data_IF_640485430286
#
_entry.id   IF_640485430286
#
_cell.length_a   1.000
_cell.length_b   1.000
_cell.length_c   1.000
_cell.angle_alpha   90.00
_cell.angle_beta   90.00
_cell.angle_gamma   90.00
#
_symmetry.space_group_name_H-M   'P 1'
#
loop_
_entity.id
_entity.type
_entity.pdbx_description
1 polymer ?
#
# COMPACT_ATOMS: atom_id res chain seq x y z
N UNK A 1 35.27 -2.58 11.95
CA UNK A 1 35.71 -2.25 10.76
C UNK A 1 35.05 -0.93 10.70
N UNK A 2 35.29 0.68 10.62
CA UNK A 2 34.56 1.59 10.98
C UNK A 2 33.31 1.80 9.08
N UNK A 3 32.12 1.54 9.15
CA UNK A 3 31.40 2.04 7.84
C UNK A 3 31.79 3.26 7.21
N UNK A 4 32.38 3.70 6.41
CA UNK A 4 32.76 4.95 5.70
C UNK A 4 31.43 5.73 5.30
N UNK A 5 31.31 6.39 6.07
CA UNK A 5 30.17 7.57 5.86
C UNK A 5 30.09 8.12 3.88
N UNK A 6 28.95 7.14 3.33
CA UNK A 6 28.85 7.96 1.77
C UNK A 6 28.80 9.37 2.10
N UNK A 7 28.62 10.04 2.72
CA UNK A 7 28.03 11.32 3.01
C UNK A 7 28.81 11.59 4.19
N UNK A 8 30.02 12.76 4.37
CA UNK A 8 30.54 12.60 5.69
C UNK A 8 30.09 13.93 6.41
N UNK A 9 28.87 14.75 5.14
CA UNK A 9 28.30 15.89 5.87
C UNK A 9 26.83 15.17 6.71
N UNK A 10 26.33 13.94 6.47
CA UNK A 10 25.29 13.36 7.70
C UNK A 10 25.86 12.84 8.60
N UNK A 11 27.41 13.44 9.27
CA UNK A 11 27.78 13.15 10.29
C UNK A 11 27.91 14.28 11.19
N UNK A 12 27.90 15.17 10.42
CA UNK A 12 27.46 16.74 10.96
C UNK A 12 26.06 17.04 11.55
N UNK A 13 25.25 16.59 10.53
CA UNK A 13 23.60 16.31 10.96
C UNK A 13 22.95 15.25 11.93
N UNK A 14 23.84 14.60 12.16
CA UNK A 14 23.47 13.49 13.74
C UNK A 14 24.02 14.25 15.20
N UNK A 15 25.13 14.99 14.73
CA UNK A 15 25.55 16.19 15.96
C UNK A 15 24.88 17.33 15.89
N UNK A 16 23.67 17.55 15.24
CA UNK A 16 22.50 18.53 15.23
C UNK A 16 21.73 17.90 15.82
N UNK A 17 21.15 16.95 15.11
CA UNK A 17 19.63 16.43 16.08
C UNK A 17 19.79 16.39 17.35
N UNK A 18 21.32 15.82 18.01
CA UNK A 18 20.79 15.79 19.65
C UNK A 18 21.07 16.80 20.06
N UNK A 19 20.72 18.15 19.57
CA UNK A 19 20.94 19.28 19.85
C UNK A 19 19.59 20.28 19.99
N UNK A 20 18.66 19.40 19.68
CA UNK A 20 17.11 20.26 18.92
C UNK A 20 17.48 21.61 18.47
N UNK A 21 18.42 21.75 17.61
CA UNK A 21 18.15 23.16 16.83
C UNK A 21 17.92 22.62 15.26
N UNK A 22 17.10 23.75 14.84
CA UNK A 22 16.67 23.73 13.72
C UNK A 22 17.66 24.13 13.11
N UNK A 23 17.97 23.24 12.10
CA UNK A 23 18.58 23.05 10.36
C UNK A 23 19.48 24.34 10.35
N UNK A 24 20.82 24.54 10.80
CA UNK A 24 20.92 26.68 9.91
C UNK A 24 20.68 26.60 8.90
N UNK A 25 19.65 27.17 8.05
CA UNK A 25 19.99 27.98 6.97
C UNK A 25 21.10 27.71 5.65
N UNK A 26 22.21 28.18 6.46
CA UNK A 26 23.60 27.36 5.67
C UNK A 26 23.63 26.49 5.16
N UNK A 27 23.09 25.22 5.90
CA UNK A 27 23.41 23.73 5.44
C UNK A 27 22.44 23.82 4.72
N UNK A 28 21.15 24.05 4.57
CA UNK A 28 20.39 23.66 3.24
C UNK A 28 20.90 24.49 2.31
N UNK A 29 20.98 25.60 2.22
CA UNK A 29 21.53 26.45 0.78
C UNK A 29 22.81 25.76 0.86
N UNK A 30 24.07 25.35 1.18
CA UNK A 30 24.91 24.08 1.11
C UNK A 30 24.43 23.12 0.59
N UNK A 31 23.78 22.14 0.73
CA UNK A 31 22.81 21.47 0.29
C UNK A 31 22.11 21.71 -1.26
N UNK A 32 21.24 22.84 -1.22
CA UNK A 32 21.02 23.46 -2.59
C UNK A 32 21.68 23.81 -3.79
N UNK A 33 22.74 24.13 -2.89
CA UNK A 33 24.05 24.76 -4.13
C UNK A 33 24.39 23.32 -4.50
N UNK A 34 25.10 22.43 -3.62
CA UNK A 34 25.24 20.80 -3.89
C UNK A 34 25.18 20.60 -5.18
N UNK A 35 23.26 20.27 -5.20
CA UNK A 35 22.72 19.11 -5.79
C UNK A 35 21.94 20.31 -7.12
N UNK A 36 22.31 21.41 -7.03
CA UNK A 36 21.28 22.40 -8.12
C UNK A 36 21.59 21.77 -9.43
N UNK A 37 23.27 21.60 -9.96
CA UNK A 37 23.48 21.14 -11.08
C UNK A 37 22.69 19.23 -11.72
N UNK A 38 21.91 18.88 -11.17
CA UNK A 38 21.63 17.58 -11.05
C UNK A 38 20.04 17.86 -10.72
N UNK A 39 19.63 18.57 -10.36
CA UNK A 39 18.14 19.13 -9.90
C UNK A 39 17.62 19.47 -11.30
N UNK A 40 16.25 18.66 -11.42
CA UNK A 40 15.68 19.27 -12.59
C UNK A 40 14.18 19.60 -12.34
N UNK A 41 13.76 20.89 -12.36
CA UNK A 41 12.28 21.01 -11.52
C UNK A 41 11.09 21.02 -13.39
N UNK A 42 10.25 19.88 -12.86
CA UNK A 42 9.27 19.29 -13.16
C UNK A 42 8.11 19.88 -12.93
N UNK A 43 7.01 21.05 -13.06
CA UNK A 43 5.96 21.59 -12.39
C UNK A 43 4.90 20.73 -13.12
N UNK A 44 5.06 19.71 -14.18
CA UNK A 44 3.55 18.87 -14.48
C UNK A 44 3.95 17.48 -13.93
N UNK A 45 4.69 17.15 -13.00
CA UNK A 45 4.53 15.99 -12.62
C UNK A 45 3.91 16.41 -10.88
N UNK A 46 3.93 17.80 -10.41
CA UNK A 46 3.30 18.05 -9.38
C UNK A 46 1.71 17.88 -9.13
N UNK A 47 1.05 17.46 -10.18
CA UNK A 47 -0.20 16.80 -9.77
C UNK A 47 -0.56 15.44 -9.74
N UNK A 48 1.28 14.69 -9.87
CA UNK A 48 0.97 13.23 -10.04
C UNK A 48 1.58 12.43 -8.78
N UNK A 49 2.25 13.56 -7.90
CA UNK A 49 2.77 13.37 -6.85
C UNK A 49 1.51 12.73 -5.72
N UNK A 50 0.38 12.92 -5.88
CA UNK A 50 -0.63 12.68 -4.96
C UNK A 50 -1.29 11.43 -5.55
N UNK A 51 -1.49 10.50 -4.14
CA UNK A 51 -2.68 9.08 -4.65
C UNK A 51 -4.12 9.57 -5.31
N UNK A 52 -4.28 10.86 -5.66
CA UNK A 52 -5.78 11.13 -6.07
C UNK A 52 -5.72 10.26 -7.26
N UNK A 53 -4.86 10.36 -7.82
CA UNK A 53 -4.94 9.55 -9.70
C UNK A 53 -5.66 8.10 -9.31
N UNK A 54 -4.92 7.61 -8.25
CA UNK A 54 -5.24 6.13 -7.84
C UNK A 54 -7.06 5.92 -7.80
N UNK A 55 -7.30 7.25 -6.86
CA UNK A 55 -8.59 6.80 -7.17
C UNK A 55 -9.99 6.13 -8.47
N UNK A 56 -9.30 6.47 -9.35
CA UNK A 56 -9.73 5.76 -10.65
C UNK A 56 -9.47 4.25 -11.12
N UNK A 57 -8.15 3.85 -10.61
CA UNK A 57 -6.87 2.83 -10.52
C UNK A 57 -7.73 1.40 -10.39
N UNK A 58 -8.18 0.62 -11.37
CA UNK A 58 -8.79 -0.60 -10.28
C UNK A 58 -7.71 -1.32 -10.08
N UNK A 59 -8.29 -1.72 -9.21
CA UNK A 59 -7.80 -2.75 -7.68
C UNK A 59 -6.53 -1.77 -6.68
N UNK A 60 -6.17 -0.52 -7.07
CA UNK A 60 -5.71 0.23 -5.95
C UNK A 60 -6.58 1.40 -5.48
N UNK A 61 -7.93 1.75 -6.23
CA UNK A 61 -8.84 2.39 -5.11
C UNK A 61 -9.41 1.36 -4.31
N UNK A 62 -9.57 -0.17 -4.28
CA UNK A 62 -10.34 -0.85 -3.12
C UNK A 62 -9.61 -0.29 -1.80
N UNK A 63 -8.24 -0.23 -1.37
CA UNK A 63 -7.77 0.59 -0.31
C UNK A 63 -7.35 1.80 -0.26
N UNK A 64 -7.56 2.66 0.53
CA UNK A 64 -7.48 4.31 0.61
C UNK A 64 -5.81 4.30 1.67
N UNK A 65 -5.20 5.11 0.76
CA UNK A 65 -3.75 5.10 1.34
C UNK A 65 -3.27 6.18 0.94
N UNK A 66 -3.11 7.94 2.15
CA UNK A 66 -3.22 8.82 1.32
C UNK A 66 -1.48 8.74 1.00
N UNK A 67 -0.45 8.55 1.88
CA UNK A 67 1.11 8.40 1.53
C UNK A 67 1.46 8.39 -0.04
N UNK A 68 0.34 7.55 -0.69
CA UNK A 68 1.06 7.08 -2.12
C UNK A 68 0.95 8.26 -3.19
N UNK A 69 2.12 7.97 -4.42
CA UNK A 69 1.83 8.77 -5.46
C UNK A 69 1.16 7.94 -6.23
N UNK A 70 0.98 8.75 -7.62
CA UNK A 70 0.13 8.39 -8.50
C UNK A 70 0.80 7.33 -9.62
N UNK A 71 0.12 6.56 -9.66
CA UNK A 71 0.22 5.13 -10.92
C UNK A 71 0.74 5.98 -12.39
N UNK A 72 -0.13 7.15 -13.05
CA UNK A 72 0.56 8.04 -13.53
C UNK A 72 2.16 8.09 -13.61
N UNK A 73 2.79 8.86 -12.50
CA UNK A 73 4.09 8.91 -11.73
C UNK A 73 5.09 8.16 -12.40
N UNK A 74 4.37 6.84 -11.65
CA UNK A 74 5.26 5.59 -11.93
C UNK A 74 5.42 5.40 -13.83
N UNK A 75 4.01 5.66 -14.43
CA UNK A 75 4.13 4.94 -15.81
C UNK A 75 5.19 6.20 -16.40
N UNK A 76 5.14 7.47 -16.21
CA UNK A 76 6.10 8.16 -16.52
C UNK A 76 7.59 8.02 -15.98
N UNK A 77 8.03 7.76 -15.25
CA UNK A 77 9.26 7.76 -14.29
C UNK A 77 9.78 5.58 -15.53
N UNK A 78 9.12 5.14 -15.87
CA UNK A 78 9.16 3.93 -16.43
C UNK A 78 9.53 4.47 -17.61
N UNK A 79 8.89 5.45 -18.46
CA UNK A 79 9.18 5.68 -19.86
C UNK A 79 10.50 6.62 -19.43
N UNK A 80 10.55 7.79 -18.93
CA UNK A 80 11.77 8.60 -18.84
C UNK A 80 13.11 7.32 -18.70
N UNK A 81 13.07 6.18 -18.22
CA UNK A 81 14.52 5.52 -17.63
C UNK A 81 14.68 5.10 -18.86
N UNK A 82 13.28 4.68 -19.78
CA UNK A 82 13.48 3.56 -20.96
C UNK A 82 13.27 2.11 -20.36
N UNK A 83 12.29 1.70 -18.95
CA UNK A 83 12.81 0.67 -18.46
C UNK A 83 12.23 -0.78 -19.38
N UNK A 84 12.82 -2.07 -19.22
CA UNK A 84 11.95 -2.71 -20.02
C UNK A 84 11.72 -3.93 -19.59
N UNK A 85 11.75 -4.88 -19.89
CA UNK A 85 11.49 -6.51 -19.35
C UNK A 85 12.85 -7.13 -18.70
N UNK A 86 14.07 -6.48 -19.68
CA UNK A 86 15.49 -6.90 -18.52
C UNK A 86 15.53 -5.94 -17.22
N UNK A 87 14.76 -4.63 -17.19
CA UNK A 87 15.10 -4.38 -16.03
C UNK A 87 14.74 -5.07 -14.32
N UNK A 88 15.03 -4.56 -13.24
CA UNK A 88 14.58 -4.83 -12.23
C UNK A 88 14.31 -3.50 -11.41
N UNK A 89 13.25 -3.92 -11.24
CA UNK A 89 12.62 -2.46 -10.44
C UNK A 89 12.71 -2.62 -8.82
N UNK A 90 13.29 -1.40 -8.20
CA UNK A 90 12.82 -1.24 -6.58
C UNK A 90 12.27 -0.58 -6.07
N UNK A 91 11.65 -0.52 -5.08
CA UNK A 91 10.63 0.12 -4.34
C UNK A 91 11.37 -0.03 -2.51
N UNK A 92 12.18 1.10 -2.01
CA UNK A 92 12.13 1.18 -0.35
C UNK A 92 11.30 1.30 0.41
N UNK A 93 9.97 2.20 -0.18
CA UNK A 93 9.54 2.17 0.70
C UNK A 93 7.66 1.62 0.06
N UNK A 94 7.64 0.74 -0.06
CA UNK A 94 6.35 0.40 -1.40
C UNK A 94 5.11 0.67 -0.99
N UNK A 95 5.06 1.19 0.42
CA UNK A 95 3.08 0.93 0.78
C UNK A 95 2.35 0.27 0.18
N UNK A 96 1.40 1.49 -0.61
CA UNK A 96 0.09 0.81 -1.36
C UNK A 96 0.33 -0.27 -2.50
N UNK A 97 1.73 -0.62 -3.08
CA UNK A 97 2.21 -1.54 -3.66
C UNK A 97 1.93 -0.64 -5.30
N UNK A 98 1.86 0.99 -5.45
CA UNK A 98 1.78 1.51 -6.88
C UNK A 98 2.89 1.25 -7.84
N UNK A 99 4.13 1.56 -6.84
CA UNK A 99 5.26 1.39 -8.37
C UNK A 99 5.13 -0.40 -8.67
N UNK A 100 4.69 -1.45 -7.88
CA UNK A 100 4.78 -2.81 -7.93
C UNK A 100 4.16 -3.14 -9.04
N UNK A 101 2.50 -2.38 -8.33
CA UNK A 101 1.50 -2.65 -9.27
C UNK A 101 1.84 -2.13 -11.05
N UNK A 102 2.53 -0.90 -11.00
CA UNK A 102 2.74 -0.64 -12.24
C UNK A 102 3.67 -1.01 -13.05
N UNK A 103 4.55 -1.87 -12.30
CA UNK A 103 5.63 -2.67 -13.08
C UNK A 103 5.20 -3.74 -14.01
N UNK A 104 4.24 -4.16 -12.73
CA UNK A 104 3.01 -5.26 -13.64
C UNK A 104 2.86 -5.25 -15.01
N UNK A 105 2.13 -4.16 -14.74
CA UNK A 105 1.62 -3.86 -15.82
C UNK A 105 2.44 -3.19 -17.64
N UNK A 106 4.01 -3.32 -17.58
CA UNK A 106 5.04 -3.15 -18.29
C UNK A 106 5.59 -3.95 -18.17
N UNK A 107 5.26 -5.39 -17.83
CA UNK A 107 5.98 -6.71 -18.16
C UNK A 107 7.18 -6.42 -17.14
N UNK A 108 7.63 -5.43 -16.20
CA UNK A 108 9.14 -5.08 -15.82
C UNK A 108 9.02 -6.16 -14.20
N UNK A 109 10.02 -6.66 -13.71
CA UNK A 109 9.94 -7.56 -12.76
C UNK A 109 9.88 -6.24 -11.23
N UNK A 110 9.57 -6.71 -10.15
CA UNK A 110 9.74 -5.37 -8.88
C UNK A 110 9.95 -6.46 -7.92
N UNK A 111 10.53 -5.72 -6.81
CA UNK A 111 11.20 -5.77 -5.82
C UNK A 111 10.56 -4.80 -4.46
N UNK A 112 9.54 -4.66 -3.74
CA UNK A 112 9.19 -3.50 -2.78
C UNK A 112 9.61 -4.31 -1.22
N UNK A 113 9.91 -3.17 -0.28
CA UNK A 113 9.88 -3.96 1.18
C UNK A 113 9.05 -2.11 1.79
N UNK A 114 8.61 -2.43 2.59
CA UNK A 114 7.88 -1.49 3.75
C UNK A 114 7.91 -2.36 5.63
N UNK A 115 8.57 -1.29 6.25
CA UNK A 115 9.08 -1.16 7.51
C UNK A 115 7.31 -2.25 8.61
N UNK A 116 6.31 -1.17 7.85
CA UNK A 116 4.88 -1.53 8.22
C UNK A 116 4.13 -2.82 8.14
N UNK A 117 4.05 -3.44 8.92
CA UNK A 117 3.49 -5.14 8.13
C UNK A 117 2.15 -5.13 7.32
N UNK A 118 1.48 -3.74 7.24
CA UNK A 118 0.04 -3.53 7.08
C UNK A 118 0.60 -3.33 5.05
N UNK A 119 1.63 -2.70 4.95
CA UNK A 119 2.11 -2.13 3.74
C UNK A 119 2.08 -2.82 3.23
N UNK A 120 3.42 -4.19 3.44
CA UNK A 120 3.51 -5.04 2.87
C UNK A 120 2.43 -6.32 2.88
N UNK A 121 1.44 -6.47 3.59
CA UNK A 121 0.37 -7.02 3.65
C UNK A 121 -0.82 -6.53 2.32
N UNK A 122 -0.54 -5.39 2.37
CA UNK A 122 -1.32 -4.91 0.96
C UNK A 122 -0.85 -4.99 -0.31
N UNK A 123 0.59 -4.34 -0.26
CA UNK A 123 1.37 -4.64 -1.53
C UNK A 123 1.72 -6.44 -1.96
N UNK A 124 1.64 -7.53 -1.16
CA UNK A 124 1.80 -8.40 -1.55
C UNK A 124 0.31 -9.11 -2.03
N UNK A 125 -0.61 -8.75 -1.42
CA UNK A 125 -2.32 -9.10 -1.86
C UNK A 125 -3.18 -8.23 -2.64
N UNK A 126 -2.70 -7.31 -3.64
CA UNK A 126 -3.03 -6.64 -4.62
C UNK A 126 -3.26 -7.10 -5.84
N UNK A 127 -1.71 -7.70 -5.48
CA UNK A 127 -1.46 -8.32 -6.96
C UNK A 127 -1.95 -10.20 -7.19
N UNK A 128 -2.55 -10.52 -6.09
CA UNK A 128 -3.42 -11.95 -6.09
C UNK A 128 -4.54 -11.76 -6.85
N UNK A 129 -5.54 -10.58 -6.78
CA UNK A 129 -6.87 -10.33 -7.13
C UNK A 129 -6.42 -10.66 -9.22
N UNK A 130 -5.31 -10.62 -9.65
CA UNK A 130 -5.08 -10.71 -10.91
C UNK A 130 -5.08 -12.19 -11.15
N UNK A 131 -4.94 -13.04 -10.21
CA UNK A 131 -4.71 -14.68 -10.54
C UNK A 131 -6.23 -15.50 -10.18
N UNK A 132 -7.44 -14.53 -9.58
CA UNK A 132 -8.69 -15.12 -9.27
C UNK A 132 -9.15 -14.99 -10.70
N UNK A 133 -10.23 -16.08 -10.53
CA UNK A 133 -10.95 -16.27 -11.87
C UNK A 133 -12.14 -15.40 -11.36
N UNK A 134 -12.88 -14.73 -12.31
CA UNK A 134 -14.07 -14.33 -12.68
C UNK A 134 -15.05 -14.61 -11.69
N UNK A 135 -16.29 -14.30 -10.58
CA UNK A 135 -17.08 -15.20 -10.50
C UNK A 135 -16.77 -15.54 -8.87
N UNK A 136 -15.33 -16.20 -8.53
CA UNK A 136 -15.03 -16.67 -7.53
C UNK A 136 -15.21 -15.65 -6.45
N UNK A 137 -15.04 -14.43 -6.16
CA UNK A 137 -15.16 -13.50 -5.14
C UNK A 137 -16.44 -13.64 -4.57
N UNK A 138 -17.67 -12.78 -5.53
CA UNK A 138 -19.25 -13.16 -5.34
C UNK A 138 -19.91 -14.50 -4.40
N UNK A 139 -19.15 -15.45 -5.08
CA UNK A 139 -19.45 -16.96 -4.50
C UNK A 139 -18.76 -17.10 -3.21
N UNK A 140 -17.40 -16.48 -2.84
CA UNK A 140 -16.65 -16.86 -1.66
C UNK A 140 -17.60 -15.88 -0.61
N UNK A 141 -18.03 -14.59 -0.89
CA UNK A 141 -18.77 -14.17 0.08
C UNK A 141 -19.88 -14.41 0.40
N UNK A 142 -20.80 -15.07 -0.65
CA UNK A 142 -22.06 -15.79 -0.33
C UNK A 142 -22.03 -16.71 0.53
N UNK A 143 -21.08 -17.93 0.37
CA UNK A 143 -20.38 -18.47 1.50
C UNK A 143 -19.92 -18.07 2.61
N UNK A 144 -19.12 -16.97 2.62
CA UNK A 144 -18.50 -16.29 4.26
C UNK A 144 -19.76 -15.51 5.14
N UNK A 145 -21.44 -15.33 4.36
CA UNK A 145 -22.41 -14.48 4.87
C UNK A 145 -22.69 -15.76 5.26
N UNK A 146 -23.06 -17.32 4.88
CA UNK A 146 -23.79 -17.82 5.59
C UNK A 146 -23.19 -18.34 6.66
N UNK A 147 -21.82 -18.31 6.92
CA UNK A 147 -20.81 -18.24 8.49
C UNK A 147 -20.84 -17.40 9.11
N UNK A 148 -21.22 -16.20 8.80
CA UNK A 148 -20.80 -15.38 9.92
C UNK A 148 -21.37 -15.57 11.42
N UNK A 149 -22.75 -15.67 11.30
CA UNK A 149 -23.29 -15.68 12.58
C UNK A 149 -23.21 -16.85 13.62
N UNK A 150 -22.18 -18.13 12.76
CA UNK A 150 -22.08 -19.13 13.78
C UNK A 150 -20.08 -18.98 13.54
N UNK A 151 -19.36 -18.39 12.94
CA UNK A 151 -17.91 -17.87 13.36
C UNK A 151 -17.25 -18.12 14.63
N UNK A 152 -16.35 -18.40 14.95
CA UNK A 152 -15.32 -17.98 15.96
C UNK A 152 -15.13 -16.28 15.96
N UNK A 153 -14.95 -15.89 16.70
CA UNK A 153 -14.69 -14.39 16.93
C UNK A 153 -13.12 -13.94 16.75
N UNK A 154 -12.95 -13.27 15.41
CA UNK A 154 -11.77 -13.22 15.53
C UNK A 154 -10.78 -12.37 16.36
N UNK A 155 -9.38 -12.59 16.59
CA UNK A 155 -8.96 -11.57 17.73
C UNK A 155 -8.86 -10.36 17.07
N UNK A 156 -8.66 -9.63 17.82
CA UNK A 156 -8.36 -8.00 18.24
C UNK A 156 -7.48 -7.45 19.23
N UNK A 157 -6.74 -6.41 18.94
CA UNK A 157 -5.64 -5.73 19.61
C UNK A 157 -6.66 -5.71 21.03
N UNK A 158 -6.56 -6.34 22.29
CA UNK A 158 -7.66 -5.52 23.28
C UNK A 158 -6.77 -4.25 24.01
N UNK A 159 -5.97 -4.10 24.09
CA UNK A 159 -5.03 -3.29 25.12
C UNK A 159 -5.40 -2.00 23.80
N UNK A 160 -5.66 -1.86 23.10
CA UNK A 160 -6.00 -0.60 22.16
C UNK A 160 -7.07 0.51 22.72
N UNK A 161 -6.99 0.89 23.33
CA UNK A 161 -7.83 2.05 23.96
C UNK A 161 -9.00 2.66 22.51
N UNK A 162 -8.31 2.74 21.83
CA UNK A 162 -8.93 3.81 20.52
C UNK A 162 -9.98 2.80 19.83
N UNK A 163 -10.24 1.67 20.39
CA UNK A 163 -11.23 0.27 19.51
C UNK A 163 -11.90 0.52 20.16
N UNK A 164 -12.11 1.30 21.35
CA UNK A 164 -13.47 0.87 22.23
C UNK A 164 -14.34 2.27 21.86
N UNK A 165 -13.69 3.11 21.38
CA UNK A 165 -14.20 4.33 21.28
C UNK A 165 -14.79 4.81 19.91
N UNK A 166 -14.20 3.74 18.52
CA UNK A 166 -14.12 3.82 17.20
C UNK A 166 -15.08 3.10 16.53
N UNK A 167 -15.64 2.42 17.90
CA UNK A 167 -16.91 1.21 17.23
C UNK A 167 -17.87 0.66 18.71
N UNK A 168 -18.65 0.59 18.18
CA UNK A 168 -19.88 0.42 19.35
C UNK A 168 -19.77 -1.37 19.22
N UNK A 169 -20.38 -1.48 20.57
CA UNK A 169 -19.95 -3.09 21.23
C UNK A 169 -20.47 -4.15 20.35
N UNK A 170 -21.64 -3.60 19.24
CA UNK A 170 -22.60 -4.06 18.91
C UNK A 170 -21.31 -4.63 17.15
N UNK A 171 -21.20 -3.78 16.45
CA UNK A 171 -20.24 -3.11 15.34
C UNK A 171 -18.67 -4.34 15.98
N UNK A 172 -18.25 -3.83 16.65
CA UNK A 172 -17.13 -4.93 17.33
C UNK A 172 -17.22 -6.33 17.09
N UNK A 173 -18.56 -6.59 17.53
CA UNK A 173 -18.87 -8.40 17.74
C UNK A 173 -19.17 -8.32 16.38
N UNK A 174 -20.05 -7.47 15.64
CA UNK A 174 -20.23 -8.38 14.04
C UNK A 174 -18.77 -8.01 13.19
N UNK A 175 -17.90 -6.91 13.39
CA UNK A 175 -16.67 -7.28 12.48
C UNK A 175 -16.05 -8.38 12.96
N UNK A 176 -15.51 -9.02 14.40
CA UNK A 176 -15.19 -10.18 14.66
C UNK A 176 -15.24 -11.34 14.17
N UNK A 177 -17.14 -11.40 13.85
CA UNK A 177 -17.48 -12.39 13.13
C UNK A 177 -16.95 -12.40 11.67
N UNK A 178 -17.09 -11.32 10.81
CA UNK A 178 -16.10 -11.92 9.60
C UNK A 178 -15.17 -11.97 9.75
N UNK A 179 -14.24 -11.21 10.49
CA UNK A 179 -13.05 -11.52 10.45
C UNK A 179 -12.90 -13.14 10.99
N UNK A 180 -13.16 -13.66 11.29
CA UNK A 180 -13.61 -15.22 11.93
C UNK A 180 -13.58 -15.73 10.99
N UNK A 181 -14.51 -15.55 10.54
CA UNK A 181 -15.36 -16.35 8.91
C UNK A 181 -14.32 -16.27 7.78
N UNK A 182 -13.93 -15.12 7.46
CA UNK A 182 -12.69 -14.99 6.60
C UNK A 182 -11.63 -15.33 6.65
N UNK A 183 -11.10 -15.80 7.98
CA UNK A 183 -9.79 -16.08 8.69
C UNK A 183 -9.92 -17.71 8.12
N UNK A 184 -10.84 -18.35 8.11
CA UNK A 184 -11.20 -19.89 7.51
C UNK A 184 -10.67 -20.47 6.16
N UNK A 185 -10.57 -19.17 5.02
CA UNK A 185 -10.54 -19.47 4.20
C UNK A 185 -8.99 -19.54 3.95
N UNK A 186 -8.65 -20.89 2.54
CA UNK A 186 -6.97 -20.78 2.42
C UNK A 186 -6.49 -19.83 1.26
N UNK A 187 -5.50 -19.50 1.15
CA UNK A 187 -4.73 -18.47 0.64
C UNK A 187 -4.90 -19.06 -1.10
N UNK A 188 -5.18 -17.60 -2.09
CA UNK A 188 -5.44 -16.65 -1.84
C UNK A 188 -6.36 -15.54 -1.16
N UNK A 189 -7.65 -16.58 -0.99
CA UNK A 189 -8.56 -16.04 -1.03
C UNK A 189 -8.93 -15.22 0.47
N UNK A 190 -8.33 -16.28 1.55
CA UNK A 190 -8.16 -15.01 2.50
C UNK A 190 -7.46 -14.06 2.69
N UNK A 191 -5.59 -13.76 2.10
CA UNK A 191 -5.53 -12.25 2.07
C UNK A 191 -6.36 -11.63 1.36
N UNK A 192 -6.76 -11.86 0.10
CA UNK A 192 -7.87 -11.06 -0.38
C UNK A 192 -8.96 -10.14 0.27
N UNK A 193 -9.86 -11.76 0.97
CA UNK A 193 -11.29 -10.74 1.92
C UNK A 193 -10.70 -10.13 3.17
N UNK A 194 -9.12 -10.57 3.79
CA UNK A 194 -8.65 -9.94 4.76
C UNK A 194 -8.55 -8.26 4.09
N UNK A 195 -8.11 -8.09 2.83
CA UNK A 195 -7.45 -6.59 2.44
C UNK A 195 -8.96 -5.90 1.93
N UNK A 196 -9.86 -6.57 1.75
CA UNK A 196 -11.47 -5.74 1.26
C UNK A 196 -11.88 -5.79 2.94
N UNK A 197 -11.98 -6.57 3.93
CA UNK A 197 -12.09 -6.48 5.35
C UNK A 197 -11.54 -4.88 5.93
N UNK A 198 -10.04 -5.12 5.66
CA UNK A 198 -9.22 -4.09 6.19
C UNK A 198 -9.38 -2.63 5.81
N UNK A 199 -10.70 -2.57 4.46
CA UNK A 199 -10.71 -1.39 3.66
C UNK A 199 -11.99 -0.83 4.24
N UNK A 200 -12.94 -2.14 4.88
CA UNK A 200 -14.23 -1.37 5.37
C UNK A 200 -14.09 -1.01 6.70
N UNK A 201 -12.96 -1.02 7.51
CA UNK A 201 -13.28 -0.50 8.67
C UNK A 201 -13.21 0.91 9.23
N UNK A 202 -12.33 1.56 8.28
CA UNK A 202 -12.62 3.11 8.82
C UNK A 202 -14.30 3.68 8.50
N UNK A 203 -14.71 2.89 7.24
CA UNK A 203 -16.17 3.23 7.14
C UNK A 203 -17.36 2.94 7.87
N UNK A 204 -17.18 1.96 8.97
CA UNK A 204 -17.48 1.06 9.79
C UNK A 204 -16.88 1.52 11.26
N UNK A 205 -16.32 2.44 11.03
CA UNK A 205 -16.08 3.07 12.09
C UNK A 205 -16.88 4.98 12.77
N UNK A 206 -16.73 5.17 14.11
CA UNK A 206 -16.81 6.47 14.38
C UNK A 206 -15.46 7.59 14.05
N UNK A 207 -14.28 6.83 13.38
CA UNK A 207 -13.77 7.92 12.69
C UNK A 207 -13.62 7.85 11.20
N UNK A 208 -13.35 9.31 11.30
CA UNK A 208 -12.58 9.78 9.95
C UNK A 208 -11.11 10.31 9.74
N UNK A 209 -10.78 9.82 8.68
CA UNK A 209 -9.15 10.25 8.18
C UNK A 209 -9.26 11.98 7.63
N UNK A 210 -8.49 12.65 8.39
CA UNK A 210 -8.33 14.19 8.67
C UNK A 210 -7.04 14.05 8.40
N UNK A 211 -6.42 14.80 7.45
CA UNK A 211 -4.94 14.68 6.81
C UNK A 211 -4.55 13.74 7.22
N UNK A 212 -3.66 13.44 8.24
CA UNK A 212 -2.86 12.39 9.08
C UNK A 212 -3.18 11.93 10.10
N UNK A 213 -4.13 12.22 10.48
CA UNK A 213 -4.98 12.15 11.92
C UNK A 213 -6.10 11.20 11.75
N UNK A 214 -6.41 10.59 12.49
CA UNK A 214 -8.12 9.78 12.93
C UNK A 214 -8.53 10.43 14.17
N UNK A 215 -9.42 11.43 13.33
CA UNK A 215 -10.23 12.11 14.29
C UNK A 215 -12.28 11.00 14.52
N UNK A 216 -12.25 11.36 15.45
CA UNK A 216 -13.52 10.78 16.33
C UNK A 216 -14.84 11.36 16.17
N UNK A 217 -15.90 11.11 15.44
CA UNK A 217 -17.18 11.66 14.55
C UNK A 217 -18.25 10.85 15.23
N UNK A 218 -18.38 10.98 16.33
CA UNK A 218 -19.68 10.52 16.84
C UNK A 218 -21.46 10.49 16.15
N UNK A 219 -21.17 11.59 15.19
CA UNK A 219 -22.48 12.22 14.76
C UNK A 219 -22.34 11.40 13.18
N UNK A 220 -21.22 10.66 12.62
CA UNK A 220 -20.86 9.73 11.50
C UNK A 220 -22.04 8.50 11.70
N UNK A 221 -22.86 8.44 10.32
CA UNK A 221 -23.80 7.22 10.31
C UNK A 221 -23.20 6.32 9.91
N UNK A 222 -23.21 5.20 10.61
CA UNK A 222 -22.02 3.96 10.54
C UNK A 222 -23.20 3.02 9.68
N UNK A 223 -22.85 2.53 8.33
CA UNK A 223 -23.06 1.40 7.44
C UNK A 223 -23.06 0.46 8.32
N UNK A 224 -23.82 -0.50 7.28
CA UNK A 224 -24.13 -2.26 7.62
C UNK A 224 -22.37 -2.43 7.13
N UNK A 225 -22.08 -3.08 7.80
CA UNK A 225 -20.17 -4.08 7.35
C UNK A 225 -20.42 -4.94 6.18
N UNK A 226 -21.78 -5.58 6.33
CA UNK A 226 -21.72 -6.56 5.04
C UNK A 226 -22.24 -5.88 3.75
N UNK A 227 -22.95 -4.86 3.48
CA UNK A 227 -23.42 -3.81 2.50
C UNK A 227 -21.90 -3.28 2.14
N UNK A 228 -21.18 -2.67 2.75
CA UNK A 228 -20.08 -2.16 2.57
C UNK A 228 -19.17 -3.62 2.27
N UNK A 229 -18.87 -4.39 2.93
CA UNK A 229 -17.90 -5.39 2.37
C UNK A 229 -18.58 -5.77 0.89
N UNK A 230 -19.68 -6.41 0.87
CA UNK A 230 -20.47 -6.74 -1.04
C UNK A 230 -20.44 -5.68 -1.53
N UNK A 231 -20.37 -4.22 -0.81
CA UNK A 231 -20.03 -3.39 -2.62
C UNK A 231 -18.52 -3.65 -2.65
N UNK A 232 -17.04 -3.62 -1.80
CA UNK A 232 -16.12 -3.85 -2.02
C UNK A 232 -15.97 -4.80 -2.79
N UNK A 233 -16.65 -6.27 -2.75
CA UNK A 233 -16.56 -7.39 -3.49
C UNK A 233 -16.64 -7.34 -5.16
N UNK A 234 -17.85 -6.38 -5.26
CA UNK A 234 -18.27 -6.06 -6.07
C UNK A 234 -17.63 -5.38 -7.26
N UNK A 235 -17.13 -4.28 -6.72
CA UNK A 235 -15.67 -3.24 -6.95
C UNK A 235 -14.47 -4.10 -7.97
N UNK A 236 -13.96 -4.99 -6.57
CA UNK A 236 -13.34 -5.64 -6.93
C UNK A 236 -13.26 -6.46 -8.21
N UNK A 237 -14.34 -7.64 -8.34
CA UNK A 237 -14.88 -8.52 -9.17
C UNK A 237 -14.80 -7.43 -10.81
N UNK A 238 -15.67 -6.38 -10.89
CA UNK A 238 -15.69 -5.59 -11.79
C UNK A 238 -14.10 -5.20 -11.98
N UNK A 239 -13.24 -4.45 -11.38
CA UNK A 239 -11.40 -4.17 -12.19
C UNK A 239 -11.00 -6.09 -12.25
N UNK A 240 -11.22 -7.19 -11.46
CA UNK A 240 -10.68 -7.87 -12.12
C UNK A 240 -10.82 -8.39 -13.36
N UNK A 241 -12.34 -8.31 -14.01
CA UNK A 241 -12.59 -8.39 -15.14
C UNK A 241 -12.18 -7.35 -16.39
N UNK A 242 -12.04 -5.73 -15.85
CA UNK A 242 -11.11 -4.77 -16.45
C UNK A 242 -9.97 -5.01 -16.95
N UNK A 243 -8.71 -5.25 -16.04
CA UNK A 243 -7.48 -5.99 -16.06
C UNK A 243 -7.27 -6.95 -17.18
N UNK A 244 -8.19 -8.15 -16.84
CA UNK A 244 -8.14 -8.52 -17.82
C UNK A 244 -8.37 -8.91 -18.56
N UNK A 245 -9.26 -8.13 -19.33
CA UNK A 245 -9.76 -7.71 -20.67
C UNK A 245 -8.16 -7.24 -21.56
N UNK A 246 -8.03 -5.81 -20.50
CA UNK A 246 -6.67 -4.64 -20.89
C UNK A 246 -5.59 -5.51 -21.18
N UNK A 247 -5.58 -7.10 -20.23
CA UNK A 247 -3.99 -7.41 -20.23
C UNK A 247 -3.94 -8.76 -21.04
N UNK A 248 -5.28 -9.29 -22.09
CA UNK A 248 -5.51 -10.16 -22.57
C UNK A 248 -4.80 -11.32 -23.56
N UNK A 249 -3.81 -9.90 -23.74
CA UNK A 249 -2.73 -10.07 -24.86
C UNK A 249 -1.28 -10.42 -24.22
N UNK A 250 -0.98 -10.06 -22.84
CA UNK A 250 0.04 -10.04 -21.81
C UNK A 250 0.63 -11.76 -21.56
N UNK A 251 1.52 -11.77 -22.24
CA UNK A 251 2.08 -13.25 -21.76
C UNK A 251 2.36 -14.18 -20.42
N UNK A 252 2.42 -12.56 -19.84
CA UNK A 252 3.58 -12.96 -19.00
C UNK A 252 3.47 -11.83 -17.62
N UNK A 253 2.76 -11.99 -16.68
CA UNK A 253 2.88 -10.63 -15.47
C UNK A 253 3.29 -11.18 -14.69
N UNK A 254 4.57 -10.43 -14.16
CA UNK A 254 5.72 -10.85 -13.09
C UNK A 254 4.99 -10.38 -11.98
N UNK A 255 4.78 -11.84 -11.18
CA UNK A 255 4.75 -11.54 -9.43
C UNK A 255 5.43 -10.24 -8.80
N UNK A 256 5.40 -9.16 -8.26
CA UNK A 256 6.38 -8.72 -7.42
C UNK A 256 6.71 -9.47 -5.78
N UNK A 257 7.90 -9.15 -6.05
CA UNK A 257 8.40 -9.65 -4.62
C UNK A 257 8.11 -8.65 -3.96
N UNK A 258 7.62 -8.88 -2.08
CA UNK A 258 7.48 -8.00 -1.07
C UNK A 258 8.28 -8.63 -0.02
N UNK A 259 8.67 -7.98 0.46
CA UNK A 259 9.23 -8.07 1.99
C UNK A 259 9.07 -7.22 2.97
N UNK A 260 9.09 -7.54 4.54
CA UNK A 260 9.32 -6.58 5.89
C UNK A 260 10.48 -6.19 6.21
N UNK A 261 11.11 -5.16 5.42
CA UNK A 261 12.49 -4.73 5.95
C UNK A 261 12.37 -3.27 6.30
N UNK A 262 13.92 -2.97 6.76
CA UNK A 262 14.02 -1.46 6.91
C UNK A 262 15.07 -0.92 5.78
N UNK A 263 14.41 -0.15 5.39
CA UNK A 263 14.88 0.24 3.97
C UNK A 263 16.64 1.02 4.72
N UNK A 264 16.80 1.34 5.61
CA UNK A 264 18.01 1.78 6.44
C UNK A 264 19.28 0.59 6.88
N UNK A 265 18.32 -0.24 6.65
CA UNK A 265 19.44 -1.54 5.86
C UNK A 265 18.99 -3.31 5.62
N UNK A 266 19.42 -2.87 3.91
CA UNK A 266 18.93 -3.45 2.82
C UNK A 266 20.02 -4.65 2.84
N UNK A 267 20.72 -4.99 3.83
CA UNK A 267 21.64 -6.25 3.96
C UNK A 267 20.56 -7.14 3.95
N UNK A 268 19.21 -6.96 4.94
CA UNK A 268 18.74 -8.33 4.93
C UNK A 268 17.57 -8.30 3.60
N UNK A 269 17.20 -7.93 3.01
CA UNK A 269 16.62 -7.70 1.76
C UNK A 269 17.00 -8.83 0.58
N UNK A 270 16.01 -9.78 0.35
CA UNK A 270 16.50 -10.68 -0.69
C UNK A 270 16.36 -10.30 -1.54
N UNK A 271 17.16 -9.95 -2.72
CA UNK A 271 17.41 -9.59 -4.53
C UNK A 271 17.67 -10.95 -5.32
N UNK A 272 16.16 -11.08 -6.68
CA UNK A 272 16.83 -11.94 -6.96
C UNK A 272 17.96 -11.70 -8.17
N UNK A 273 17.83 -10.26 -8.39
CA UNK A 273 19.05 -9.63 -9.39
C UNK A 273 19.25 -8.34 -8.69
N UNK A 274 20.40 -7.22 -9.52
CA UNK A 274 20.61 -6.32 -8.85
C UNK A 274 19.68 -4.98 -9.38
N UNK A 275 19.08 -4.59 -8.58
CA UNK A 275 18.30 -3.89 -9.20
C UNK A 275 18.86 -2.49 -10.15
N UNK A 276 18.44 -2.05 -11.74
CA UNK A 276 18.30 -1.60 -12.09
C UNK A 276 17.80 0.00 -12.51
N UNK A 277 16.84 0.48 -10.91
CA UNK A 277 16.13 1.56 -11.73
C UNK A 277 15.76 1.55 -9.23
N UNK A 278 15.55 2.61 -9.10
CA UNK A 278 14.24 3.05 -7.43
C UNK A 278 13.57 4.31 -8.42
N UNK A 279 12.37 3.82 -7.63
CA UNK A 279 11.04 4.88 -8.10
C UNK A 279 10.46 4.65 -6.67
N UNK A 280 10.13 5.79 -6.23
CA UNK A 280 9.98 5.60 -4.64
C UNK A 280 9.54 6.89 -4.03
N UNK A 281 8.93 7.12 -2.86
CA UNK A 281 8.40 7.74 -2.40
C UNK A 281 8.73 7.89 -0.96
N UNK A 282 9.97 8.27 -0.49
CA UNK A 282 10.35 8.38 1.06
C UNK A 282 9.34 8.85 2.04
N UNK A 283 8.91 8.36 3.04
CA UNK A 283 8.28 9.58 4.05
C UNK A 283 8.42 10.48 4.81
#
# INVERSE_FOLDING_TARGET
MKQLSLFPEWEELETLKTRNEVLPDRIRQRLEIKFNPVMQEDLRLGQLVSYAGNKSIPLLRLYRYKEAFSFQLVQEFIKRFNLTEKDYLFDPFCGMVTTLFTAMQHPLSAVGIDKLPIGAFIASTLPLFLFIEPGILPETFAELKSMVSGAELGEVAGDVSIMKQAFSEEMLLLLRQWKGAITTLESPLKEIFLLLFLAILEPCSYTTKDGQFLRLNKDKQIPNPEEILQQKVKEAEADIITLRTLWKNKKYLPRPSVQIADARDLSTVNFEKQPTAIITSPP
#
